data_IF_877761026060
#
_entry.id   IF_877761026060
#
_cell.length_a   1.000
_cell.length_b   1.000
_cell.length_c   1.000
_cell.angle_alpha   90.00
_cell.angle_beta   90.00
_cell.angle_gamma   90.00
#
_symmetry.space_group_name_H-M   'P 1'
#
loop_
_entity.id
_entity.type
_entity.pdbx_description
1 polymer ?
#
# COMPACT_ATOMS: atom_id res chain seq x y z
N UNK A 1 12.41 -15.96 1.18
CA UNK A 1 12.07 -14.75 0.95
C UNK A 1 12.44 -13.95 -0.06
N UNK A 2 13.55 -14.82 0.31
CA UNK A 2 14.66 -13.42 -0.61
C UNK A 2 14.87 -13.36 -2.22
N UNK A 3 14.47 -13.90 -2.52
CA UNK A 3 13.97 -14.51 -4.40
C UNK A 3 13.30 -13.47 -4.81
N UNK A 4 12.27 -12.96 -3.84
CA UNK A 4 11.20 -12.09 -4.63
C UNK A 4 11.22 -10.70 -4.58
N UNK A 5 12.34 -10.06 -3.82
CA UNK A 5 12.91 -8.38 -3.84
C UNK A 5 13.93 -9.03 -5.06
N UNK A 6 14.78 -9.43 -5.19
CA UNK A 6 15.91 -9.63 -6.43
C UNK A 6 15.03 -9.59 -7.84
N UNK A 7 14.29 -9.98 -7.90
CA UNK A 7 13.15 -10.24 -9.16
C UNK A 7 12.35 -9.23 -9.63
N UNK A 8 12.10 -8.36 -8.24
CA UNK A 8 10.76 -7.76 -8.66
C UNK A 8 11.30 -6.18 -9.17
N UNK A 9 10.66 -5.38 -10.25
CA UNK A 9 11.27 -4.56 -11.15
C UNK A 9 10.93 -3.18 -10.38
N UNK A 10 11.88 -2.64 -10.44
CA UNK A 10 11.48 -0.96 -10.33
C UNK A 10 10.54 0.11 -10.52
N UNK A 11 9.37 0.49 -9.54
CA UNK A 11 8.82 1.05 -10.50
C UNK A 11 8.61 2.50 -9.52
N UNK A 12 7.88 3.68 -10.03
CA UNK A 12 7.68 4.97 -9.22
C UNK A 12 6.48 4.47 -8.32
N UNK A 13 6.57 4.65 -7.12
CA UNK A 13 5.63 4.95 -6.30
C UNK A 13 4.17 5.73 -6.41
N UNK A 14 4.12 6.86 -6.74
CA UNK A 14 3.18 7.56 -7.14
C UNK A 14 2.20 7.17 -8.43
N UNK A 15 3.03 6.11 -9.10
CA UNK A 15 1.98 5.80 -10.28
C UNK A 15 1.39 4.70 -9.66
N UNK A 16 1.14 4.13 -8.19
CA UNK A 16 0.39 2.86 -7.92
C UNK A 16 -0.30 3.55 -6.83
N UNK A 17 0.28 4.33 -5.95
CA UNK A 17 0.12 4.96 -4.73
C UNK A 17 0.10 6.55 -4.61
N UNK A 18 -0.77 7.07 -6.04
CA UNK A 18 -0.42 8.47 -5.91
C UNK A 18 -1.04 9.41 -4.33
N UNK A 19 -0.40 10.27 -3.88
CA UNK A 19 -0.29 11.28 -2.58
C UNK A 19 -2.07 11.57 -2.42
N UNK A 20 -2.89 12.07 -3.56
CA UNK A 20 -3.98 12.68 -3.62
C UNK A 20 -5.46 11.66 -3.37
N UNK A 21 -4.53 10.05 -3.63
CA UNK A 21 -5.83 9.03 -3.66
C UNK A 21 -5.50 8.53 -1.80
N UNK A 22 -4.60 8.61 -1.17
CA UNK A 22 -3.84 7.96 -0.26
C UNK A 22 -4.39 8.49 1.07
N UNK A 23 -4.78 7.82 1.93
CA UNK A 23 -4.91 8.49 2.91
C UNK A 23 -4.43 7.50 4.60
N UNK A 24 -4.29 7.75 5.50
CA UNK A 24 -3.61 7.20 6.04
C UNK A 24 -5.14 7.06 7.40
N UNK A 25 -4.82 5.90 8.08
CA UNK A 25 -5.85 5.63 8.94
C UNK A 25 -5.72 5.39 10.22
N UNK A 26 -6.82 5.52 11.31
CA UNK A 26 -6.59 4.73 12.90
C UNK A 26 -6.25 2.87 12.79
N UNK A 27 -5.56 2.03 12.99
CA UNK A 27 -5.58 0.76 12.69
C UNK A 27 -7.14 0.09 13.50
N UNK A 28 -7.55 1.06 14.50
CA UNK A 28 -8.79 0.68 14.80
C UNK A 28 -9.95 0.19 13.77
N UNK A 29 -10.01 1.19 12.88
CA UNK A 29 -10.89 1.26 11.42
C UNK A 29 -10.37 0.83 10.59
N UNK A 30 -9.16 0.07 10.30
CA UNK A 30 -8.69 -0.57 9.33
C UNK A 30 -9.63 -1.85 8.86
N UNK A 31 -10.42 -2.46 9.30
CA UNK A 31 -11.97 -3.23 9.48
C UNK A 31 -12.64 -2.41 8.31
N UNK A 32 -13.28 -1.42 8.43
CA UNK A 32 -14.13 -0.26 8.19
C UNK A 32 -13.47 0.87 7.04
N UNK A 33 -14.23 -0.05 5.92
CA UNK A 33 -13.96 0.86 4.29
C UNK A 33 -15.50 1.85 4.82
N UNK A 34 -14.70 3.02 3.83
CA UNK A 34 -15.72 4.56 4.18
C UNK A 34 -16.64 4.33 3.01
N UNK A 35 -17.05 2.88 2.25
CA UNK A 35 -17.85 2.92 1.27
C UNK A 35 -17.08 2.87 -0.46
N UNK A 36 -17.34 2.91 -1.14
CA UNK A 36 -17.11 2.17 -2.03
C UNK A 36 -15.91 2.43 -3.27
N UNK A 37 -14.75 1.17 -3.32
CA UNK A 37 -13.51 1.67 -4.20
C UNK A 37 -12.46 1.85 -3.47
N UNK A 38 -12.17 1.85 -2.25
CA UNK A 38 -10.89 2.06 -1.48
C UNK A 38 -10.43 0.35 -1.30
N UNK A 39 -8.72 0.34 -1.53
CA UNK A 39 -7.96 -0.90 -0.83
C UNK A 39 -7.43 -0.50 -0.31
N UNK A 40 -7.11 -1.66 1.02
CA UNK A 40 -6.37 -1.26 1.94
C UNK A 40 -4.98 -1.19 1.76
N UNK A 41 -4.33 -0.56 2.77
CA UNK A 41 -2.90 -0.23 1.98
C UNK A 41 -1.87 -0.54 3.67
N UNK A 42 -0.99 -1.73 3.92
CA UNK A 42 -0.07 -1.51 4.92
C UNK A 42 1.14 -1.39 4.84
N UNK A 43 1.75 -0.31 5.12
CA UNK A 43 2.88 0.07 5.14
C UNK A 43 3.69 -0.84 6.49
N UNK A 44 4.50 -1.87 6.83
CA UNK A 44 5.44 -2.37 7.73
C UNK A 44 6.55 -2.01 7.72
N UNK A 45 7.07 -1.49 8.74
CA UNK A 45 8.42 -0.77 8.78
C UNK A 45 9.62 -1.89 9.98
N UNK A 46 10.80 -1.44 9.27
CA UNK A 46 11.56 -2.44 10.11
C UNK A 46 11.89 -1.55 11.20
N UNK A 47 11.98 -1.93 12.89
CA UNK A 47 12.44 -1.72 13.76
C UNK A 47 13.25 -0.29 13.99
N UNK A 48 13.94 -0.43 13.45
CA UNK A 48 15.16 0.61 13.04
C UNK A 48 15.11 1.77 12.52
N UNK A 49 13.95 1.67 11.72
CA UNK A 49 13.57 2.43 10.20
C UNK A 49 12.63 3.31 11.23
N UNK A 50 12.50 5.21 11.46
CA UNK A 50 11.92 6.38 11.59
C UNK A 50 11.14 6.98 10.94
N UNK A 51 10.01 6.32 10.20
CA UNK A 51 9.05 7.07 9.83
C UNK A 51 8.54 8.69 10.26
N UNK A 52 8.57 9.61 8.85
CA UNK A 52 8.03 11.15 9.35
C UNK A 52 6.48 10.99 10.31
N UNK A 53 5.65 9.89 9.87
CA UNK A 53 4.71 8.92 10.83
C UNK A 53 4.88 8.35 11.97
N UNK A 54 5.68 8.77 12.50
CA UNK A 54 5.87 7.79 13.70
C UNK A 54 5.15 7.29 14.69
N UNK A 55 4.30 8.65 14.99
CA UNK A 55 2.99 8.83 15.55
C UNK A 55 1.46 7.90 14.98
N UNK A 56 2.02 7.51 13.72
CA UNK A 56 1.06 7.26 13.25
C UNK A 56 1.29 5.15 13.43
N UNK A 57 2.52 4.68 13.84
CA UNK A 57 2.91 3.61 14.14
C UNK A 57 1.37 2.90 15.08
N UNK A 58 0.87 2.09 14.47
CA UNK A 58 0.33 1.18 15.02
C UNK A 58 1.36 -0.37 15.54
N UNK A 59 1.29 -0.59 16.89
CA UNK A 59 2.16 -2.11 17.63
C UNK A 59 3.43 -1.63 17.47
N UNK A 60 3.85 -0.41 17.20
CA UNK A 60 5.62 0.67 16.76
C UNK A 60 6.30 0.18 15.46
N UNK A 61 5.41 -0.27 14.33
CA UNK A 61 5.92 -0.90 12.69
C UNK A 61 4.74 -0.91 11.85
N UNK A 62 3.66 -0.58 12.19
CA UNK A 62 2.90 -0.90 10.82
C UNK A 62 2.10 1.11 10.72
N UNK A 63 1.85 1.11 9.61
CA UNK A 63 1.17 2.37 9.03
C UNK A 63 -0.26 1.36 8.47
N UNK A 64 -1.14 1.71 8.50
CA UNK A 64 -2.47 1.21 8.06
C UNK A 64 -3.47 2.55 7.12
N UNK A 65 -3.48 2.14 5.93
CA UNK A 65 -3.85 3.49 4.89
C UNK A 65 -5.09 2.31 4.38
N UNK A 66 -5.84 3.77 3.38
CA UNK A 66 -6.54 3.56 2.14
C UNK A 66 -6.42 4.36 0.77
N UNK A 67 -5.97 3.69 -0.42
CA UNK A 67 -5.71 3.55 -1.81
C UNK A 67 -7.09 3.70 -2.17
N UNK A 68 -7.38 5.14 -3.22
CA UNK A 68 -8.40 5.21 -3.85
C UNK A 68 -8.03 4.43 -5.46
N UNK A 69 -8.18 3.56 -6.20
CA UNK A 69 -7.71 3.10 -7.45
C UNK A 69 -7.38 4.05 -8.40
N UNK A 70 -6.19 4.91 -8.81
CA UNK A 70 -6.16 5.43 -9.66
C UNK A 70 -5.79 4.99 -11.08
N UNK A 71 -6.08 5.37 -12.28
CA UNK A 71 -5.95 4.61 -13.82
C UNK A 71 -4.54 3.42 -13.75
N UNK A 72 -3.52 2.92 -13.20
CA UNK A 72 -2.80 1.64 -12.92
C UNK A 72 -3.20 0.84 -12.04
N UNK A 73 -3.93 1.02 -11.30
CA UNK A 73 -4.53 0.25 -10.12
C UNK A 73 -5.89 0.03 -11.00
N UNK A 74 -6.28 0.50 -11.54
CA UNK A 74 -8.02 0.39 -12.20
C UNK A 74 -7.26 -0.70 -13.64
N UNK A 75 -6.33 -0.37 -14.20
CA UNK A 75 -6.07 -1.09 -15.10
C UNK A 75 -5.63 -2.55 -15.06
N UNK A 76 -4.70 -3.03 -13.69
CA UNK A 76 -4.75 -4.35 -13.12
C UNK A 76 -5.84 -4.61 -12.71
N UNK A 77 -6.94 -3.95 -12.30
CA UNK A 77 -8.17 -4.63 -11.62
C UNK A 77 -9.23 -5.07 -12.98
N UNK A 78 -9.02 -4.50 -13.87
CA UNK A 78 -9.65 -4.49 -15.47
C UNK A 78 -9.11 -5.87 -15.92
N UNK A 79 -7.70 -5.79 -15.67
CA UNK A 79 -6.79 -7.26 -16.26
C UNK A 79 -8.12 -8.26 -16.60
N UNK A 80 -7.84 -9.48 -17.35
CA UNK A 80 -8.74 -10.46 -17.86
C UNK A 80 -8.67 -11.36 -16.90
N UNK A 81 -8.05 -11.27 -15.79
CA UNK A 81 -8.88 -12.11 -14.60
C UNK A 81 -9.90 -11.68 -13.75
N UNK A 82 -10.70 -11.11 -14.58
CA UNK A 82 -12.36 -10.65 -14.24
C UNK A 82 -12.94 -12.34 -12.87
N UNK A 83 -13.12 -11.74 -12.09
CA UNK A 83 -14.39 -12.83 -11.31
C UNK A 83 -15.64 -12.14 -12.27
N UNK A 84 -16.27 -12.97 -12.80
CA UNK A 84 -17.87 -13.02 -12.95
C UNK A 84 -18.69 -12.37 -11.85
N UNK A 85 -18.80 -12.49 -10.87
CA UNK A 85 -19.36 -11.89 -10.21
C UNK A 85 -18.96 -10.05 -9.55
N UNK A 86 -18.46 -9.54 -10.50
CA UNK A 86 -18.25 -7.83 -10.54
C UNK A 86 -17.33 -7.74 -9.12
N UNK A 87 -16.48 -8.69 -8.62
CA UNK A 87 -15.57 -7.91 -7.23
C UNK A 87 -14.70 -7.63 -7.57
N UNK A 88 -13.91 -6.68 -7.01
CA UNK A 88 -12.59 -5.92 -6.97
C UNK A 88 -11.56 -7.24 -6.95
N UNK A 89 -10.46 -7.47 -7.99
CA UNK A 89 -9.71 -8.27 -8.00
C UNK A 89 -8.58 -8.11 -7.38
N UNK A 90 -8.07 -6.95 -7.00
CA UNK A 90 -6.89 -6.19 -5.67
C UNK A 90 -8.15 -6.60 -4.62
N UNK A 91 -6.73 -7.19 -3.34
CA UNK A 91 -7.16 -7.38 -2.37
C UNK A 91 -6.75 -6.73 -1.62
N UNK A 92 -5.33 -6.24 -1.36
CA UNK A 92 -4.49 -5.39 -0.58
C UNK A 92 -3.56 -5.31 -0.73
N UNK A 93 -2.70 -3.92 -0.65
CA UNK A 93 -1.27 -3.64 -1.16
C UNK A 93 -0.25 -3.54 -0.02
N UNK A 94 0.66 -4.22 0.13
CA UNK A 94 1.96 -4.23 1.75
C UNK A 94 2.62 -3.35 0.74
N UNK A 95 3.46 -2.75 1.67
CA UNK A 95 4.69 -1.85 1.65
C UNK A 95 5.84 -2.52 2.78
N UNK A 96 6.30 -3.41 2.22
CA UNK A 96 7.80 -3.77 3.41
C UNK A 96 8.98 -3.13 3.46
N UNK A 97 9.25 -3.45 4.39
CA UNK A 97 10.75 -2.32 4.41
C UNK A 97 11.99 -3.74 4.25
N UNK A 98 12.52 -3.32 3.44
CA UNK A 98 13.74 -4.36 3.23
C UNK A 98 14.74 -4.16 3.51
N UNK A 99 15.58 -2.61 4.17
CA UNK A 99 16.21 -1.73 4.39
C UNK A 99 16.94 -0.88 3.78
N UNK A 100 17.26 -1.50 2.31
CA UNK A 100 17.36 -1.14 1.82
C UNK A 100 16.58 0.13 0.37
N UNK A 101 15.44 -1.27 0.28
CA UNK A 101 14.35 -0.15 -0.24
C UNK A 101 12.90 -0.93 0.36
N UNK A 102 11.62 -0.48 -0.66
CA UNK A 102 10.20 -1.33 0.08
C UNK A 102 10.14 -2.36 -0.60
N UNK A 103 9.53 -3.85 -0.70
CA UNK A 103 8.98 -4.57 -1.06
C UNK A 103 7.55 -3.85 -1.53
N UNK A 104 7.16 -3.53 -2.83
CA UNK A 104 5.44 -3.15 -2.91
C UNK A 104 4.84 -4.57 -3.65
N UNK A 105 3.62 -5.33 -2.52
CA UNK A 105 3.47 -6.04 -2.98
C UNK A 105 1.64 -5.92 -3.49
N UNK A 106 1.07 -5.97 -4.48
CA UNK A 106 0.14 -5.75 -4.74
C UNK A 106 -0.98 -7.83 -4.82
N UNK A 107 -1.43 -7.98 -3.73
CA UNK A 107 -1.98 -9.36 -3.73
C UNK A 107 -3.76 -9.12 -4.07
N UNK A 108 -4.12 -10.23 -4.90
CA UNK A 108 -5.12 -10.47 -5.61
C UNK A 108 -5.90 -11.19 -5.01
N UNK A 109 -7.24 -11.29 -5.11
CA UNK A 109 -8.48 -12.12 -4.90
C UNK A 109 -8.12 -13.84 -5.11
N UNK A 110 -7.41 -14.03 -5.72
CA UNK A 110 -7.22 -15.31 -7.00
C UNK A 110 -6.03 -15.63 -6.07
N UNK A 111 -5.54 -15.33 -5.27
CA UNK A 111 -4.24 -15.70 -4.54
C UNK A 111 -2.85 -15.38 -5.57
N UNK A 112 -3.23 -14.92 -6.38
CA UNK A 112 -2.26 -14.09 -7.22
C UNK A 112 -1.46 -13.54 -6.45
N UNK A 113 -0.07 -12.59 -6.78
CA UNK A 113 0.45 -11.60 -6.27
C UNK A 113 1.75 -10.46 -7.34
N UNK A 114 1.54 -9.28 -7.38
CA UNK A 114 2.78 -9.04 -7.80
C UNK A 114 3.18 -7.96 -7.42
N UNK A 115 4.40 -8.07 -7.86
CA UNK A 115 5.39 -7.00 -7.10
C UNK A 115 6.79 -6.27 -7.55
N UNK A 116 7.00 -4.98 -6.96
CA UNK A 116 8.08 -3.78 -7.50
C UNK A 116 8.37 -3.72 -5.92
N UNK A 117 10.05 -3.35 -6.79
CA UNK A 117 10.44 -2.24 -5.65
C UNK A 117 10.43 -0.88 -5.66
N UNK A 118 10.45 -0.18 -4.32
CA UNK A 118 10.19 1.31 -4.30
C UNK A 118 11.11 1.41 -3.42
N UNK A 119 11.74 3.06 -3.49
CA UNK A 119 12.56 3.42 -2.46
C UNK A 119 11.74 3.86 -1.15
N UNK A 120 12.94 3.83 -0.03
CA UNK A 120 12.42 3.99 0.82
C UNK A 120 12.17 5.90 0.93
N UNK A 121 13.30 6.58 0.01
CA UNK A 121 12.52 8.32 -0.35
C UNK A 121 11.36 8.37 -0.69
N UNK A 122 10.77 7.55 -1.67
CA UNK A 122 9.05 7.58 -1.96
C UNK A 122 8.21 7.15 -1.32
N UNK A 123 8.52 6.52 -0.18
CA UNK A 123 7.82 5.91 0.97
C UNK A 123 7.33 7.48 1.89
N UNK A 124 8.77 7.86 2.50
CA UNK A 124 8.87 8.95 3.20
C UNK A 124 8.34 10.00 2.66
N UNK A 125 8.23 10.54 1.27
CA UNK A 125 7.65 11.24 0.22
C UNK A 125 5.87 11.19 0.41
N UNK A 126 5.42 9.71 0.46
CA UNK A 126 4.22 9.45 0.01
C UNK A 126 3.83 10.02 1.89
N UNK A 127 4.07 9.46 2.50
CA UNK A 127 3.55 9.39 4.02
C UNK A 127 3.79 11.01 4.51
N UNK A 128 4.79 11.79 4.16
CA UNK A 128 5.04 13.42 4.37
C UNK A 128 3.84 14.09 3.78
N UNK A 129 3.51 13.64 3.10
CA UNK A 129 2.23 14.52 2.07
C UNK A 129 1.01 14.20 2.54
N UNK A 130 0.85 12.44 2.33
CA UNK A 130 -0.69 12.14 2.93
C UNK A 130 -1.91 12.84 3.69
N UNK A 131 -2.83 12.77 3.49
CA UNK A 131 -3.82 13.20 4.80
C UNK A 131 -3.80 12.14 5.86
N UNK A 132 -3.50 12.36 6.96
CA UNK A 132 -3.59 11.92 8.49
C UNK A 132 -4.68 11.92 9.35
N UNK A 133 -4.87 10.60 9.58
CA UNK A 133 -6.13 10.50 10.52
C UNK A 133 -5.86 12.48 11.34
N UNK A 134 -7.12 12.93 11.28
CA UNK A 134 -7.18 13.77 12.20
C UNK A 134 -7.07 13.75 13.57
N UNK A 135 -6.10 14.14 14.44
CA UNK A 135 -6.61 13.73 16.10
C UNK A 135 -7.37 14.83 16.28
N UNK A 136 -8.42 14.42 16.58
CA UNK A 136 -9.49 14.60 17.60
C UNK A 136 -9.15 14.69 19.44
#
# INVERSE_FOLDING_TARGET
MINRFKKAKKIALESILPVANFRIINSEIRAISGGITEIPVTIEFNKDHRPPTEYCLSGGCFVHAFIRMGEKLIAINKSERRRMDGTDIIRHIYLTDWDDAFLLSIVLNDGGEMFYQVTNEEVDALLKNCIHPYNE
#
